data_IF_832093882462
#
_entry.id   IF_832093882462
#
_cell.length_a   1.000
_cell.length_b   1.000
_cell.length_c   1.000
_cell.angle_alpha   90.00
_cell.angle_beta   90.00
_cell.angle_gamma   90.00
#
_symmetry.space_group_name_H-M   'P 1'
#
loop_
_entity.id
_entity.type
_entity.pdbx_description
1 polymer ?
#
# COMPACT_ATOMS: atom_id res chain seq x y z
N UNK A 1 14.97 -1.31 23.84
CA UNK A 1 13.72 -2.07 23.60
C UNK A 1 13.63 -2.76 22.88
N UNK A 2 12.64 -3.94 22.44
CA UNK A 2 12.56 -4.82 21.32
C UNK A 2 10.88 -4.64 21.08
N UNK A 3 11.15 -4.37 19.28
CA UNK A 3 10.55 -3.18 18.45
C UNK A 3 8.80 -3.46 18.56
N UNK A 4 8.40 -3.32 18.63
CA UNK A 4 6.70 -3.28 18.71
C UNK A 4 6.12 -3.80 17.45
N UNK A 5 6.20 -4.94 17.24
CA UNK A 5 4.86 -4.95 15.89
C UNK A 5 3.62 -4.92 15.57
N UNK A 6 2.82 -4.03 16.60
CA UNK A 6 1.83 -3.74 16.42
C UNK A 6 1.47 -2.95 15.25
N UNK A 7 2.76 -1.95 15.22
CA UNK A 7 2.16 -0.84 13.67
C UNK A 7 2.08 -1.76 12.45
N UNK A 8 2.71 -2.90 11.88
CA UNK A 8 2.60 -3.62 11.12
C UNK A 8 1.25 -4.19 10.95
N UNK A 9 1.14 -4.72 11.57
CA UNK A 9 -0.44 -5.84 12.00
C UNK A 9 -1.61 -4.96 12.08
N UNK A 10 -1.91 -3.89 12.42
CA UNK A 10 -2.74 -2.28 12.47
C UNK A 10 -3.03 -1.87 10.95
N UNK A 11 -1.81 -1.33 9.78
CA UNK A 11 -1.71 -1.40 8.82
C UNK A 11 -2.22 -2.10 7.90
N UNK A 12 -2.02 -3.44 8.28
CA UNK A 12 -3.13 -4.55 7.25
C UNK A 12 -4.68 -4.65 7.42
N UNK A 13 -5.06 -3.77 8.61
CA UNK A 13 -6.53 -3.78 8.84
C UNK A 13 -6.75 -2.41 8.73
N UNK A 14 -6.06 -1.19 8.63
CA UNK A 14 -6.37 -0.10 9.01
C UNK A 14 -6.24 0.99 7.48
N UNK A 15 -6.58 1.45 6.72
CA UNK A 15 -5.55 2.03 5.58
C UNK A 15 -6.07 3.59 6.30
N UNK A 16 -5.32 4.76 5.65
CA UNK A 16 -5.96 6.01 5.80
C UNK A 16 -6.16 6.67 4.46
N UNK A 17 -7.08 7.35 4.18
CA UNK A 17 -7.25 8.20 3.16
C UNK A 17 -7.68 9.89 3.55
N UNK A 18 -6.86 10.96 2.83
CA UNK A 18 -6.56 12.27 3.53
C UNK A 18 -7.71 12.36 2.45
N UNK A 19 -7.73 13.94 3.31
CA UNK A 19 -8.51 15.10 2.64
C UNK A 19 -8.38 15.58 1.31
N UNK A 20 -6.84 15.75 1.12
CA UNK A 20 -5.98 16.25 -0.11
C UNK A 20 -5.12 14.69 -0.59
N UNK A 21 -5.94 14.03 -1.61
CA UNK A 21 -5.25 12.92 -2.04
C UNK A 21 -4.19 12.98 -3.08
N UNK A 22 -4.38 14.03 -3.53
CA UNK A 22 -2.24 14.50 -4.18
C UNK A 22 -1.55 14.19 -3.71
N UNK A 23 -1.60 14.02 -1.56
CA UNK A 23 -0.43 14.17 -1.32
C UNK A 23 -0.13 12.62 -0.48
N UNK A 24 -1.08 11.81 -1.16
CA UNK A 24 -0.70 10.26 -1.21
C UNK A 24 -0.43 9.67 -2.69
N UNK A 25 0.30 10.45 -3.26
CA UNK A 25 0.38 9.94 -4.62
C UNK A 25 1.98 9.82 -4.75
N UNK A 26 2.56 8.63 -5.27
CA UNK A 26 3.91 8.77 -5.31
C UNK A 26 4.79 8.31 -6.38
N UNK A 27 4.29 8.39 -7.98
CA UNK A 27 4.55 7.65 -8.90
C UNK A 27 3.87 8.56 -10.24
N UNK A 28 4.26 9.20 -11.24
CA UNK A 28 3.69 9.92 -12.15
C UNK A 28 2.95 8.39 -13.15
N UNK A 29 3.07 6.77 -13.06
CA UNK A 29 1.75 5.83 -13.77
C UNK A 29 1.02 5.52 -12.39
N UNK A 30 0.06 5.47 -12.59
CA UNK A 30 -1.72 5.25 -11.96
C UNK A 30 -1.03 3.66 -11.49
N UNK A 31 -0.65 2.61 -12.39
CA UNK A 31 -0.76 1.48 -11.99
C UNK A 31 0.71 1.34 -11.00
N UNK A 32 1.85 1.73 -11.18
CA UNK A 32 2.35 1.71 -10.20
C UNK A 32 2.08 1.88 -8.47
N UNK A 33 1.45 3.03 -8.86
CA UNK A 33 1.05 3.86 -7.49
C UNK A 33 -0.18 3.36 -7.19
N UNK A 34 -1.00 2.77 -7.66
CA UNK A 34 -2.02 1.62 -6.92
C UNK A 34 -1.16 0.06 -6.05
N UNK A 35 0.10 -0.19 -7.17
CA UNK A 35 0.59 -1.67 -6.81
C UNK A 35 1.85 -1.41 -5.80
N UNK A 36 1.64 -0.27 -5.48
CA UNK A 36 3.00 0.19 -4.71
C UNK A 36 2.88 -0.69 -3.20
N UNK A 37 1.27 -0.35 -2.75
CA UNK A 37 1.39 -0.82 -1.17
C UNK A 37 1.27 -2.15 -1.32
N UNK A 38 0.77 -3.06 -2.40
CA UNK A 38 0.41 -4.72 -2.81
C UNK A 38 2.04 -5.14 -2.60
N UNK A 39 2.89 -4.35 -3.30
CA UNK A 39 4.28 -5.29 -3.60
C UNK A 39 5.05 -4.88 -2.21
N UNK A 40 4.90 -3.56 -1.44
CA UNK A 40 5.35 -3.97 -0.01
C UNK A 40 4.40 -5.08 1.12
N UNK A 41 3.46 -5.05 0.91
CA UNK A 41 3.00 -6.17 1.71
C UNK A 41 3.40 -7.83 1.08
N UNK A 42 4.58 -7.72 0.08
CA UNK A 42 5.02 -9.17 -0.65
C UNK A 42 3.58 -9.72 -1.55
N UNK A 43 2.29 -9.21 -1.52
CA UNK A 43 1.35 -9.80 -2.58
C UNK A 43 2.27 -10.54 -3.92
N UNK A 44 2.11 -11.65 -4.72
CA UNK A 44 2.50 -11.93 -5.34
C UNK A 44 2.28 -11.20 -6.86
N UNK A 45 2.94 -10.94 -7.72
CA UNK A 45 3.06 -10.20 -8.63
C UNK A 45 1.54 -10.22 -9.95
N UNK A 46 1.08 -11.84 -10.28
CA UNK A 46 0.10 -12.28 -10.94
C UNK A 46 -1.15 -11.45 -10.16
N UNK A 47 -1.31 -11.69 -8.91
CA UNK A 47 -2.21 -10.78 -7.97
C UNK A 47 -2.16 -9.58 -7.83
N UNK A 48 -1.11 -8.56 -7.72
CA UNK A 48 -1.25 -7.42 -8.17
C UNK A 48 -1.80 -7.10 -9.28
N UNK A 49 -1.35 -7.22 -10.51
CA UNK A 49 -1.94 -7.23 -12.01
C UNK A 49 -3.36 -7.46 -11.96
N UNK A 50 -3.95 -8.56 -11.05
CA UNK A 50 -5.15 -8.95 -11.48
C UNK A 50 -6.23 -7.46 -10.57
N UNK A 51 -5.80 -7.20 -9.51
CA UNK A 51 -6.27 -6.18 -8.41
C UNK A 51 -5.82 -4.60 -9.16
N UNK A 52 -4.82 -4.82 -9.93
CA UNK A 52 -4.97 -3.32 -10.50
C UNK A 52 -5.74 -3.12 -11.92
N UNK A 53 -5.64 -3.73 -12.82
CA UNK A 53 -6.46 -3.83 -14.07
C UNK A 53 -8.14 -3.54 -13.86
#
# INVERSE_FOLDING_TARGET
>A
EPERPVASALRQQVATVFQDPEQQIFYTDIDSDIAFSLRNLGVPEAEITRRVD
#
